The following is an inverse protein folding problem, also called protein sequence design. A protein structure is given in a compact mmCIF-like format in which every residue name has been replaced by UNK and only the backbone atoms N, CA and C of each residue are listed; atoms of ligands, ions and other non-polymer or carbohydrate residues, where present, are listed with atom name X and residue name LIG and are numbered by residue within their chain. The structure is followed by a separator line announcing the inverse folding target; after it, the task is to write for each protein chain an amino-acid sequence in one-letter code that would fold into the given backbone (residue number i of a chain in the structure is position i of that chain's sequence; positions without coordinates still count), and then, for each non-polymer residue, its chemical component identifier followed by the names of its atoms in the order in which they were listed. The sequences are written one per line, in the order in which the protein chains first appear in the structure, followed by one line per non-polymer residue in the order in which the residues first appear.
data_IF_989891793699
#
_entry.id   IF_989891793699
#
_cell.length_a   1.000
_cell.length_b   1.000
_cell.length_c   1.000
_cell.angle_alpha   90.00
_cell.angle_beta   90.00
_cell.angle_gamma   90.00
#
_symmetry.space_group_name_H-M   'P 1'
#
loop_
_entity.id
_entity.type
_entity.pdbx_description
1 polymer ?
#
# COMPACT_ATOMS: atom_id res chain seq x y z
N UNK A 1 -12.98 35.07 -16.94
CA UNK A 1 -13.85 33.27 -16.69
C UNK A 1 -12.26 32.72 -15.62
N UNK A 2 -12.04 32.82 -14.36
CA UNK A 2 -11.78 32.15 -13.59
C UNK A 2 -11.88 30.59 -13.90
N UNK A 3 -11.06 29.57 -13.91
CA UNK A 3 -11.40 28.40 -13.94
C UNK A 3 -11.67 27.95 -12.49
N UNK A 4 -12.75 26.75 -12.42
CA UNK A 4 -13.47 26.45 -11.14
C UNK A 4 -11.97 25.50 -10.49
N UNK A 5 -12.07 25.76 -9.34
CA UNK A 5 -11.02 25.57 -8.58
C UNK A 5 -10.96 23.74 -8.56
N UNK A 6 -10.15 22.83 -8.93
CA UNK A 6 -10.13 21.63 -8.58
C UNK A 6 -10.54 20.59 -7.66
N UNK A 7 -10.61 19.70 -7.52
CA UNK A 7 -11.35 18.93 -6.12
C UNK A 7 -9.97 19.34 -5.22
N UNK A 8 -8.72 18.63 -5.98
CA UNK A 8 -7.44 18.30 -5.35
C UNK A 8 -6.86 19.80 -5.04
N UNK A 9 -7.59 20.94 -5.52
CA UNK A 9 -6.78 22.28 -4.94
C UNK A 9 -8.02 22.91 -3.73
N UNK A 10 -9.11 22.68 -4.22
CA UNK A 10 -9.84 22.57 -2.66
C UNK A 10 -9.59 22.08 -1.63
N UNK A 11 -8.63 20.50 -1.81
CA UNK A 11 -8.63 20.05 -0.46
C UNK A 11 -7.20 20.56 -0.06
N UNK A 12 -6.51 21.13 -0.54
CA UNK A 12 -5.09 21.47 -0.45
C UNK A 12 -5.31 23.29 0.50
N UNK A 13 -6.13 23.81 -0.34
CA UNK A 13 -6.64 24.91 0.48
C UNK A 13 -7.23 24.71 2.00
N UNK A 14 -8.19 23.84 1.98
CA UNK A 14 -8.92 23.85 3.12
C UNK A 14 -8.09 23.09 3.92
N UNK A 15 -7.88 22.00 3.66
CA UNK A 15 -6.70 21.45 4.82
C UNK A 15 -5.64 22.34 5.19
N UNK A 16 -4.97 23.28 4.05
CA UNK A 16 -4.33 24.41 5.10
C UNK A 16 -4.91 25.54 5.65
N UNK A 17 -6.48 26.01 5.60
CA UNK A 17 -6.91 26.91 6.15
C UNK A 17 -7.46 26.03 7.62
N UNK A 18 -7.36 25.31 7.64
CA UNK A 18 -7.42 23.83 9.03
C UNK A 18 -6.20 23.65 9.64
N UNK A 19 -5.00 23.98 8.99
CA UNK A 19 -3.48 24.01 9.40
C UNK A 19 -3.09 22.32 10.16
N UNK A 20 -4.11 22.00 9.07
CA UNK A 20 -3.40 20.48 9.05
C UNK A 20 -3.67 19.45 7.56
N UNK A 21 -3.28 18.50 7.65
CA UNK A 21 -2.53 17.37 6.33
C UNK A 21 -4.10 17.30 5.38
N UNK A 22 -3.50 17.15 4.23
CA UNK A 22 -4.59 16.99 3.60
C UNK A 22 -5.42 15.34 3.63
N UNK A 23 -4.43 14.12 4.61
CA UNK A 23 -4.98 13.09 5.00
C UNK A 23 -6.17 13.56 6.29
N UNK A 24 -5.34 14.12 7.11
CA UNK A 24 -6.21 14.77 8.24
C UNK A 24 -7.56 15.64 8.13
N UNK A 25 -7.68 16.46 6.74
CA UNK A 25 -8.74 16.67 6.41
C UNK A 25 -9.77 16.04 5.81
N UNK A 26 -9.21 15.19 5.29
CA UNK A 26 -9.90 14.29 4.21
C UNK A 26 -11.02 12.99 5.52
N UNK A 27 -9.89 12.72 5.93
CA UNK A 27 -10.62 11.41 7.29
C UNK A 27 -11.81 12.15 8.55
N UNK A 28 -11.06 13.71 8.69
CA UNK A 28 -11.95 14.50 9.28
C UNK A 28 -13.31 14.22 8.47
N UNK A 29 -13.53 14.45 7.65
CA UNK A 29 -15.04 15.11 6.85
C UNK A 29 -15.48 13.17 6.79
N UNK A 30 -14.65 12.30 6.42
CA UNK A 30 -15.37 10.78 6.34
C UNK A 30 -15.52 10.52 7.90
N UNK A 31 -15.35 11.00 8.99
CA UNK A 31 -15.31 10.79 10.56
C UNK A 31 -16.64 11.67 11.16
N UNK A 32 -16.82 12.34 10.43
CA UNK A 32 -17.89 13.29 10.63
C UNK A 32 -18.99 13.89 9.92
N UNK A 33 -19.23 14.41 8.69
CA UNK A 33 -19.90 14.32 7.51
C UNK A 33 -20.63 13.46 6.84
N UNK A 34 -19.33 12.48 6.51
CA UNK A 34 -19.58 11.31 5.51
C UNK A 34 -19.74 10.28 6.63
N UNK A 35 -20.44 9.95 7.82
CA UNK A 35 -20.42 9.30 8.74
C UNK A 35 -22.24 9.06 8.57
N UNK A 36 -22.40 7.57 9.10
CA UNK A 36 -24.21 7.31 9.45
C UNK A 36 -24.36 7.62 10.70
N UNK A 37 -25.90 7.47 10.95
CA UNK A 37 -26.58 8.38 12.14
C UNK A 37 -25.75 8.07 13.30
N UNK A 38 -24.78 6.56 13.05
CA UNK A 38 -24.28 5.94 14.00
C UNK A 38 -23.12 6.42 14.49
N UNK A 39 -22.32 7.15 13.77
CA UNK A 39 -20.96 7.79 13.36
C UNK A 39 -19.90 6.91 12.82
N UNK A 40 -20.87 5.93 11.91
CA UNK A 40 -19.84 4.86 11.72
C UNK A 40 -19.65 5.45 10.08
N UNK A 41 -18.33 4.77 9.37
CA UNK A 41 -17.98 5.87 8.20
C UNK A 41 -18.51 4.93 6.79
N UNK A 42 -19.04 5.83 6.19
CA UNK A 42 -19.53 4.73 5.05
C UNK A 42 -19.09 4.77 3.86
N UNK A 43 -17.95 4.99 3.97
CA UNK A 43 -16.73 5.67 2.66
C UNK A 43 -15.19 4.73 3.64
N UNK A 44 -14.52 3.76 2.35
CA UNK A 44 -12.94 3.25 2.80
C UNK A 44 -12.60 3.74 1.48
N UNK A 45 -11.26 4.50 2.23
CA UNK A 45 -10.16 5.02 1.12
C UNK A 45 -9.47 4.09 0.66
N UNK A 46 -9.27 3.70 -0.60
CA UNK A 46 -8.63 2.81 -1.61
C UNK A 46 -7.47 3.44 -1.58
N UNK A 47 -5.77 2.29 -0.85
CA UNK A 47 -4.67 3.17 -0.96
C UNK A 47 -4.05 1.84 -2.34
N UNK A 48 -3.13 1.93 -2.80
CA UNK A 48 -3.39 1.49 -4.05
C UNK A 48 -1.46 1.58 -4.24
N UNK A 49 -0.82 -0.06 -3.93
CA UNK A 49 0.51 0.00 -4.02
C UNK A 49 1.08 0.27 -5.42
N UNK A 50 2.07 1.22 -5.47
CA UNK A 50 2.79 1.47 -6.73
C UNK A 50 3.70 0.45 -7.29
N UNK A 51 2.91 -0.78 -7.76
CA UNK A 51 3.92 -1.87 -7.73
C UNK A 51 4.98 -1.97 -9.29
N UNK A 52 4.29 -1.25 -9.69
CA UNK A 52 4.67 -0.86 -11.26
C UNK A 52 4.39 0.58 -12.11
N UNK A 53 4.85 1.00 -13.03
CA UNK A 53 4.56 1.94 -13.85
C UNK A 53 2.95 1.79 -14.73
N UNK A 54 2.74 0.40 -14.74
CA UNK A 54 1.36 0.47 -15.51
C UNK A 54 0.09 0.63 -14.36
N UNK A 55 0.17 -0.03 -13.03
CA UNK A 55 -0.31 -0.11 -11.84
C UNK A 55 -0.79 1.14 -11.40
N UNK A 56 0.32 1.90 -11.64
CA UNK A 56 0.25 3.65 -11.18
C UNK A 56 -0.37 4.42 -11.82
N UNK A 57 -0.27 4.88 -13.29
CA UNK A 57 -1.02 5.26 -14.21
C UNK A 57 -2.12 4.76 -14.10
N UNK A 58 -2.40 3.59 -14.25
CA UNK A 58 -3.96 2.78 -14.43
C UNK A 58 -4.82 3.30 -13.17
N UNK A 59 -3.99 3.41 -11.66
CA UNK A 59 -4.56 4.13 -10.26
C UNK A 59 -4.96 5.23 -10.68
N UNK A 60 -4.06 6.49 -11.39
CA UNK A 60 -4.61 7.39 -11.53
C UNK A 60 -5.71 7.92 -12.48
N UNK A 61 -5.74 7.23 -13.52
CA UNK A 61 -7.07 7.13 -14.42
C UNK A 61 -8.36 6.83 -14.13
N UNK A 62 -8.60 5.53 -13.30
CA UNK A 62 -9.65 4.86 -12.16
C UNK A 62 -10.46 5.86 -11.17
N UNK A 63 -9.33 7.05 -10.44
CA UNK A 63 -9.67 8.03 -9.84
C UNK A 63 -10.24 9.01 -9.98
N UNK A 64 -9.41 9.29 -10.83
CA UNK A 64 -10.02 10.63 -11.79
C UNK A 64 -11.40 10.24 -12.59
N UNK A 65 -11.52 9.00 -12.91
CA UNK A 65 -12.96 8.39 -13.32
C UNK A 65 -13.90 8.34 -12.63
N UNK A 66 -13.63 7.74 -11.73
CA UNK A 66 -14.48 7.76 -10.33
C UNK A 66 -15.13 8.67 -9.53
N UNK A 67 -14.24 9.55 -10.03
CA UNK A 67 -13.78 11.07 -9.15
C UNK A 67 -14.02 10.77 -7.58
N UNK A 68 -12.57 10.10 -7.04
CA UNK A 68 -12.73 9.64 -6.19
C UNK A 68 -11.10 10.00 -5.22
N UNK A 69 -10.81 10.05 -4.27
CA UNK A 69 -9.16 10.52 -3.83
C UNK A 69 -8.83 9.33 -3.79
N UNK A 70 -7.50 9.08 -4.21
CA UNK A 70 -6.23 8.25 -4.74
C UNK A 70 -5.12 8.53 -3.36
N UNK A 71 -4.69 7.41 -2.60
CA UNK A 71 -3.91 7.10 -1.81
C UNK A 71 -2.93 6.30 -2.50
N UNK A 72 -1.38 6.61 -2.40
CA UNK A 72 -0.21 5.71 -3.14
C UNK A 72 1.04 4.58 -1.63
N UNK A 73 0.52 3.56 -1.38
CA UNK A 73 0.87 3.11 -0.65
C UNK A 73 1.72 2.32 -0.58
N UNK A 74 3.27 3.17 -0.70
CA UNK A 74 4.21 2.79 -0.77
C UNK A 74 5.53 1.52 0.09
N UNK A 75 5.32 0.47 0.11
CA UNK A 75 6.41 0.07 0.87
C UNK A 75 8.21 0.25 1.14
N UNK A 76 8.94 0.23 1.80
CA UNK A 76 10.21 0.38 1.53
C UNK A 76 10.78 -0.59 0.42
N UNK A 77 10.33 -1.66 0.25
CA UNK A 77 10.79 -2.72 -0.60
C UNK A 77 10.15 -2.00 -2.18
N UNK A 78 9.58 -1.49 -2.55
CA UNK A 78 8.73 -0.65 -4.08
C UNK A 78 10.02 0.62 -3.95
N UNK A 79 9.99 1.18 -3.08
CA UNK A 79 10.35 2.95 -3.47
C UNK A 79 11.15 3.50 -1.93
N UNK A 80 12.21 3.66 -1.92
CA UNK A 80 13.09 3.52 -1.33
C UNK A 80 14.60 4.12 -1.84
N UNK A 81 15.44 4.72 -0.71
CA UNK A 81 16.57 5.74 -0.93
C UNK A 81 17.37 4.86 -2.33
N UNK A 82 17.15 3.65 -2.12
CA UNK A 82 18.30 2.97 -3.35
C UNK A 82 17.28 2.55 -4.35
N UNK A 83 16.24 3.40 -4.81
CA UNK A 83 15.52 2.51 -6.01
C UNK A 83 14.18 1.95 -5.10
N UNK A 84 14.35 0.84 -4.61
CA UNK A 84 13.64 -0.29 -4.15
C UNK A 84 14.04 -1.74 -5.58
N UNK A 85 12.68 -2.58 -5.54
CA UNK A 85 12.10 -3.18 -6.67
C UNK A 85 11.51 -2.19 -8.21
N UNK A 86 10.95 -0.78 -7.43
CA UNK A 86 10.60 -0.23 -8.60
C UNK A 86 11.13 1.08 -9.33
N UNK A 87 12.37 1.07 -9.06
CA UNK A 87 14.19 2.30 -9.62
C UNK A 87 13.33 3.21 -8.75
N UNK A 88 12.23 3.44 -7.71
CA UNK A 88 12.16 4.50 -7.14
C UNK A 88 12.79 5.26 -6.27
N UNK A 89 13.18 6.17 -6.02
CA UNK A 89 13.28 7.11 -4.46
C UNK A 89 11.88 7.67 -3.94
N UNK A 90 11.87 7.95 -3.09
CA UNK A 90 10.53 8.80 -2.91
C UNK A 90 10.35 10.31 -3.56
N UNK A 91 11.29 10.60 -3.77
CA UNK A 91 11.81 11.89 -5.16
C UNK A 91 11.03 11.65 -5.95
N UNK A 92 11.63 10.32 -6.61
CA UNK A 92 11.59 10.01 -8.55
C UNK A 92 10.33 9.32 -8.47
N UNK A 93 9.61 8.72 -7.09
CA UNK A 93 8.09 8.45 -7.12
C UNK A 93 7.17 9.82 -7.59
N UNK A 94 7.07 10.73 -5.90
CA UNK A 94 6.62 11.86 -5.99
C UNK A 94 6.57 12.75 -7.61
N UNK A 95 7.49 12.59 -8.01
CA UNK A 95 8.11 13.44 -9.46
C UNK A 95 7.04 12.56 -10.56
N UNK A 96 7.20 11.55 -11.12
CA UNK A 96 6.64 10.44 -11.58
C UNK A 96 5.09 11.02 -11.74
N UNK A 97 4.80 10.55 -10.13
CA UNK A 97 2.89 10.70 -9.95
C UNK A 97 3.03 12.35 -10.32
N UNK A 98 3.55 13.15 -9.68
CA UNK A 98 3.07 14.65 -10.14
C UNK A 98 3.56 14.93 -12.08
N UNK A 99 4.10 14.55 -12.59
CA UNK A 99 3.72 14.32 -14.10
C UNK A 99 2.68 13.55 -14.80
N UNK A 100 2.84 12.67 -13.78
CA UNK A 100 1.62 11.74 -14.69
C UNK A 100 0.36 12.72 -14.08
N UNK A 101 -0.02 13.34 -13.42
CA UNK A 101 -1.33 14.11 -12.92
C UNK A 101 -1.50 15.23 -13.82
N UNK A 102 -0.41 15.93 -14.34
CA UNK A 102 -0.66 16.85 -15.08
C UNK A 102 -0.55 16.09 -16.64
N UNK A 103 0.04 15.16 -16.91
CA UNK A 103 -0.50 14.92 -18.12
C UNK A 103 -1.23 14.16 -18.90
N UNK A 104 -1.92 13.50 -17.61
CA UNK A 104 -3.68 12.57 -17.70
C UNK A 104 -4.34 13.69 -17.19
N UNK A 105 -4.29 14.85 -16.78
CA UNK A 105 -5.35 15.80 -16.52
C UNK A 105 -6.08 15.11 -15.33
N UNK A 106 -5.36 14.64 -13.81
CA UNK A 106 -6.23 14.11 -13.33
C UNK A 106 -6.20 15.56 -11.81
N UNK A 107 -7.74 15.56 -11.65
CA UNK A 107 -8.19 16.88 -10.99
C UNK A 107 -8.20 16.42 -9.66
N UNK A 108 -8.55 15.21 -9.58
CA UNK A 108 -8.71 14.66 -7.95
C UNK A 108 -7.57 14.71 -6.92
N UNK A 109 -7.69 14.71 -5.67
CA UNK A 109 -6.32 14.25 -4.76
C UNK A 109 -5.75 13.43 -4.78
N UNK A 110 -4.91 13.43 -4.47
CA UNK A 110 -3.67 12.30 -5.02
C UNK A 110 -2.87 12.38 -3.50
N UNK A 111 -2.68 11.72 -3.17
CA UNK A 111 -1.87 11.59 -1.69
C UNK A 111 -0.83 10.54 -1.86
N UNK A 112 0.76 10.62 -1.19
CA UNK A 112 1.66 9.96 -1.37
C UNK A 112 1.82 9.25 0.08
N UNK A 113 1.84 8.03 0.40
CA UNK A 113 2.22 7.33 1.43
C UNK A 113 3.19 6.32 1.55
N UNK A 114 3.64 6.14 2.74
CA UNK A 114 4.79 5.35 3.53
C UNK A 114 4.20 4.12 3.91
N UNK A 115 4.17 2.71 3.33
CA UNK A 115 3.63 1.47 4.39
C UNK A 115 4.59 1.15 4.96
N UNK A 116 4.50 0.27 6.02
CA UNK A 116 5.38 -0.10 6.99
C UNK A 116 6.83 0.28 6.55
N UNK A 117 6.90 1.25 7.36
CA UNK A 117 8.16 2.05 8.17
C UNK A 117 8.26 1.64 9.41
N UNK A 118 9.31 0.35 9.55
CA UNK A 118 10.00 0.22 10.57
C UNK A 118 11.44 -0.82 10.54
N UNK A 119 11.87 -1.01 11.55
CA UNK A 119 12.72 -2.24 11.45
C UNK A 119 12.40 -3.26 11.02
N UNK A 120 13.21 -3.23 10.01
CA UNK A 120 13.63 -5.09 9.45
C UNK A 120 12.57 -5.04 8.23
N UNK A 121 11.53 -4.52 8.13
CA UNK A 121 10.63 -4.67 7.40
C UNK A 121 10.87 -4.66 6.35
N UNK A 122 12.29 -3.96 5.40
CA UNK A 122 13.17 -4.17 4.29
C UNK A 122 13.67 -5.16 3.85
N UNK A 123 13.30 -6.07 2.77
CA UNK A 123 14.15 -7.24 2.61
C UNK A 123 15.66 -7.65 2.94
N UNK A 124 15.95 -6.15 2.56
CA UNK A 124 17.80 -5.89 2.46
C UNK A 124 18.02 -6.02 3.55
N UNK A 125 17.09 -5.03 4.60
CA UNK A 125 17.79 -5.04 6.04
C UNK A 125 17.83 -6.25 6.56
N UNK A 126 16.78 -7.52 6.55
CA UNK A 126 17.18 -9.00 6.90
C UNK A 126 18.20 -9.50 5.99
N UNK A 127 18.41 -9.91 4.88
CA UNK A 127 18.95 -10.27 4.33
C UNK A 127 21.08 -9.68 4.27
N UNK A 128 21.40 -8.34 4.65
CA UNK A 128 22.22 -8.01 5.13
C UNK A 128 22.72 -8.16 6.41
N UNK A 129 21.56 -8.75 7.44
CA UNK A 129 21.93 -9.13 8.77
C UNK A 129 22.15 -7.74 9.44
N UNK A 130 21.40 -6.23 9.43
CA UNK A 130 21.43 -5.56 10.28
C UNK A 130 20.89 -5.85 11.74
N UNK A 131 21.79 -5.17 12.52
CA UNK A 131 21.52 -5.29 13.82
C UNK A 131 20.18 -3.79 14.09
N UNK A 132 19.05 -4.20 15.35
CA UNK A 132 18.09 -3.29 15.78
C UNK A 132 18.60 -1.83 15.19
N UNK A 133 20.07 -1.50 16.06
CA UNK A 133 19.96 0.18 15.88
C UNK A 133 20.18 0.36 14.55
N UNK A 134 21.31 -0.10 13.85
CA UNK A 134 21.43 0.41 12.25
C UNK A 134 20.04 -0.06 11.39
N UNK A 135 19.16 -0.77 11.77
CA UNK A 135 17.82 -1.09 11.17
C UNK A 135 17.11 0.01 11.26
N UNK A 136 16.99 0.34 12.32
CA UNK A 136 16.35 1.78 12.88
C UNK A 136 16.78 2.73 12.58
N UNK A 137 18.04 3.46 12.16
CA UNK A 137 18.43 4.22 11.50
C UNK A 137 18.39 4.64 10.55
N UNK A 138 18.40 3.39 9.35
CA UNK A 138 18.47 3.36 8.65
C UNK A 138 16.88 3.70 7.75
N UNK A 139 16.27 3.22 8.15
CA UNK A 139 14.54 3.58 8.68
C UNK A 139 14.30 5.13 8.67
N UNK A 140 14.81 5.52 9.51
CA UNK A 140 14.60 6.59 10.18
C UNK A 140 14.61 7.31 8.97
N UNK A 141 15.86 7.29 8.46
CA UNK A 141 16.55 8.48 6.41
C UNK A 141 15.35 7.98 5.80
N UNK A 142 15.07 6.39 5.85
CA UNK A 142 14.16 6.44 4.40
C UNK A 142 12.52 7.27 5.06
N UNK A 143 12.31 7.02 6.03
CA UNK A 143 11.03 8.11 6.69
C UNK A 143 11.51 9.99 6.31
N UNK A 144 12.70 10.15 6.58
CA UNK A 144 12.87 11.31 6.13
C UNK A 144 13.00 12.01 4.69
N UNK A 145 13.41 10.76 3.99
CA UNK A 145 13.27 10.84 2.63
C UNK A 145 12.21 10.83 2.08
N UNK A 146 10.66 10.27 3.14
CA UNK A 146 9.41 10.76 2.50
C UNK A 146 9.16 11.61 2.75
N UNK A 147 9.33 12.40 4.28
CA UNK A 147 8.83 13.62 4.53
C UNK A 147 9.59 14.69 3.47
N UNK A 148 10.74 14.76 2.78
CA UNK A 148 11.39 15.60 2.08
C UNK A 148 10.39 15.01 0.65
N UNK A 149 10.04 14.23 0.13
CA UNK A 149 9.37 13.72 -1.00
C UNK A 149 7.93 14.69 -1.26
N UNK A 150 7.41 14.86 -0.11
CA UNK A 150 6.06 15.36 0.16
C UNK A 150 5.02 14.44 0.86
N UNK A 151 5.52 13.44 1.43
CA UNK A 151 4.32 12.47 1.65
C UNK A 151 3.30 12.80 2.37
N UNK A 152 2.05 12.27 2.60
CA UNK A 152 1.21 13.01 3.49
C UNK A 152 1.08 11.88 4.75
N UNK A 153 1.02 11.09 4.47
CA UNK A 153 0.90 9.50 5.20
C UNK A 153 1.53 8.81 6.18
N UNK A 154 2.50 8.67 7.01
CA UNK A 154 3.41 8.29 7.33
C UNK A 154 2.82 6.46 8.41
N UNK A 155 2.76 5.46 7.91
CA UNK A 155 2.58 4.17 8.57
C UNK A 155 3.93 3.55 8.98
N UNK A 156 3.96 3.71 10.60
CA UNK A 156 4.79 4.21 11.70
C UNK A 156 4.74 2.54 12.36
N UNK A 157 5.66 0.78 11.66
CA UNK A 157 5.79 -0.28 12.04
C UNK A 157 6.88 -0.96 12.75
N UNK A 158 7.26 -0.62 13.61
CA UNK A 158 8.07 -1.11 14.25
C UNK A 158 7.50 -2.21 14.86
N UNK A 159 7.09 -3.23 14.74
CA UNK A 159 6.55 -4.82 15.16
C UNK A 159 7.57 -5.95 14.87
N UNK A 160 8.75 -5.61 14.41
CA UNK A 160 8.91 -6.89 13.68
C UNK A 160 10.55 -6.95 14.81
N UNK A 161 10.68 -8.01 15.38
CA UNK A 161 12.01 -7.66 16.64
C UNK A 161 12.75 -9.29 15.57
N UNK A 162 14.00 -9.39 15.24
CA UNK A 162 14.94 -10.63 14.96
C UNK A 162 15.71 -11.08 15.72
N UNK A 163 15.83 -10.46 16.97
CA UNK A 163 16.40 -11.12 17.95
C UNK A 163 15.22 -11.45 19.16
N UNK A 164 14.06 -11.75 18.59
CA UNK A 164 13.29 -12.75 19.24
C UNK A 164 13.65 -14.24 18.87
N UNK A 165 13.02 -15.26 18.87
CA UNK A 165 12.43 -16.33 18.73
C UNK A 165 11.49 -16.17 17.67
N UNK A 166 11.25 -16.74 16.72
CA UNK A 166 10.26 -17.08 15.93
C UNK A 166 9.14 -16.79 16.62
N UNK A 167 7.98 -16.67 16.01
CA UNK A 167 6.97 -16.60 16.30
C UNK A 167 6.75 -15.87 17.43
N UNK A 168 7.17 -15.43 18.65
CA UNK A 168 7.41 -14.62 19.97
C UNK A 168 7.11 -13.27 19.43
N UNK A 169 5.65 -13.16 19.85
CA UNK A 169 5.25 -11.21 19.67
C UNK A 169 6.10 -10.33 20.34
N UNK A 170 6.31 -9.11 19.25
CA UNK A 170 6.97 -8.19 20.66
C UNK A 170 5.87 -7.79 21.46
N UNK A 171 6.44 -6.90 22.76
CA UNK A 171 6.10 -6.74 24.11
C UNK A 171 5.26 -5.29 23.42
N UNK A 172 4.16 -4.84 23.76
CA UNK A 172 2.67 -4.17 23.59
C UNK A 172 3.74 -2.59 23.94
N UNK A 173 4.75 -2.95 25.04
CA UNK A 173 5.20 -1.75 25.66
C UNK A 173 6.66 -1.35 24.62
N UNK A 174 6.94 -2.29 24.09
CA UNK A 174 8.12 -2.47 23.09
C UNK A 174 7.60 -1.08 22.08
N UNK A 175 6.23 -2.41 21.46
CA UNK A 175 5.90 -1.83 19.90
C UNK A 175 5.55 0.00 20.59
N UNK A 176 5.15 0.17 21.66
CA UNK A 176 4.39 1.81 21.71
C UNK A 176 5.41 2.74 22.10
N UNK A 177 7.11 1.79 22.84
CA UNK A 177 8.09 2.58 22.84
C UNK A 177 8.56 3.35 21.31
N UNK A 178 8.65 2.15 20.24
CA UNK A 178 9.41 2.31 19.35
C UNK A 178 8.53 3.38 18.95
N UNK A 179 6.89 3.05 18.36
CA UNK A 179 6.25 3.60 17.48
C UNK A 179 6.72 5.56 18.04
N UNK A 180 6.50 6.00 19.17
CA UNK A 180 6.90 7.09 19.56
C UNK A 180 8.17 7.56 19.01
N UNK A 181 9.30 6.70 19.41
CA UNK A 181 10.73 7.29 19.17
C UNK A 181 11.01 7.41 17.57
N UNK A 182 10.10 6.58 16.48
CA UNK A 182 9.96 7.21 15.27
C UNK A 182 9.00 7.90 14.82
N UNK A 183 7.85 7.92 15.57
CA UNK A 183 6.83 9.50 15.57
C UNK A 183 7.84 10.74 16.02
N UNK A 184 8.37 10.50 17.18
CA UNK A 184 9.15 11.82 17.65
C UNK A 184 10.35 12.40 16.17
N UNK A 185 11.27 10.92 15.66
CA UNK A 185 11.73 11.31 14.69
C UNK A 185 11.70 12.23 13.42
N UNK A 186 10.67 11.73 13.36
CA UNK A 186 9.50 12.22 11.65
C UNK A 186 9.51 13.59 11.93
N UNK A 187 8.31 14.05 13.27
CA UNK A 187 8.34 15.38 13.63
C UNK A 187 9.19 15.85 14.11
N UNK A 188 10.21 15.74 14.46
CA UNK A 188 11.19 16.62 14.56
C UNK A 188 12.20 17.12 12.79
N UNK A 189 12.38 15.99 12.40
CA UNK A 189 12.73 16.19 11.17
C UNK A 189 11.64 17.46 10.21
N UNK A 190 10.34 16.89 10.12
CA UNK A 190 9.34 17.68 9.72
C UNK A 190 9.47 18.96 9.82
N UNK A 191 9.91 18.95 11.46
CA UNK A 191 9.81 20.88 12.09
C UNK A 191 10.88 21.45 11.38
N UNK A 192 12.15 20.63 11.33
CA UNK A 192 13.34 21.03 10.82
C UNK A 192 13.59 22.06 9.71
N UNK A 193 12.42 20.69 8.56
CA UNK A 193 12.49 20.91 7.32
C UNK A 193 11.59 22.27 6.78
N UNK A 194 10.94 22.92 8.08
CA UNK A 194 9.42 23.38 8.00
C UNK A 194 8.24 22.95 7.07
N UNK A 195 8.43 21.42 6.75
CA UNK A 195 7.11 21.05 6.28
C UNK A 195 6.20 21.04 7.09
N UNK A 196 4.76 21.39 6.65
CA UNK A 196 3.66 21.46 6.88
C UNK A 196 3.02 20.18 7.98
N UNK A 197 1.76 19.94 8.38
CA UNK A 197 1.65 18.81 9.01
C UNK A 197 1.60 17.91 8.04
N UNK A 198 2.09 16.42 9.09
CA UNK A 198 1.55 15.17 7.74
C UNK A 198 0.31 14.69 8.96
N UNK A 199 0.26 13.62 8.51
CA UNK A 199 -0.68 12.54 8.87
C UNK A 199 0.21 11.08 9.24
N UNK A 200 -0.38 9.90 10.02
CA UNK A 200 0.53 8.97 11.00
C UNK A 200 -0.79 7.85 10.49
N UNK A 201 0.33 6.43 10.23
CA UNK A 201 -0.86 5.20 10.88
C UNK A 201 0.32 4.46 11.50
N UNK A 202 -0.42 3.41 12.24
CA UNK A 202 0.15 2.72 13.34
C UNK A 202 -0.59 1.38 13.45
N UNK A 203 0.27 0.28 14.09
CA UNK A 203 -0.16 -0.93 13.70
C UNK A 203 0.38 -2.10 13.05
N UNK A 204 -0.42 -2.73 12.76
CA UNK A 204 -0.13 -4.02 11.67
C UNK A 204 -1.00 -5.33 11.76
N UNK A 205 -1.09 -5.96 10.41
CA UNK A 205 -1.93 -6.53 9.94
C UNK A 205 -0.68 -8.05 9.91
N UNK A 206 0.33 -8.20 10.44
CA UNK A 206 1.17 -9.30 10.18
C UNK A 206 1.05 -10.31 11.03
N UNK A 207 0.91 -11.64 11.26
CA UNK A 207 0.92 -12.60 11.78
C UNK A 207 1.84 -12.73 12.95
N UNK A 208 3.45 -11.85 13.14
CA UNK A 208 4.33 -12.41 13.65
C UNK A 208 4.57 -10.76 14.40
N UNK A 209 3.60 -10.34 13.88
CA UNK A 209 4.08 -8.28 14.33
C UNK A 209 2.95 -8.04 15.76
N UNK A 210 2.06 -9.36 16.23
CA UNK A 210 1.99 -9.31 17.85
C UNK A 210 0.90 -8.47 17.73
N UNK A 211 -0.35 -7.96 17.23
CA UNK A 211 -1.80 -7.04 17.16
C UNK A 211 -2.60 -8.19 16.52
N UNK A 212 -2.35 -9.17 16.52
CA UNK A 212 -3.29 -10.71 16.25
C UNK A 212 -4.60 -10.54 17.22
N UNK A 213 -4.84 -10.16 18.04
CA UNK A 213 -5.57 -10.66 19.25
C UNK A 213 -6.12 -9.31 19.52
N UNK A 214 -7.61 -9.41 20.09
CA UNK A 214 -8.40 -8.00 19.91
C UNK A 214 -7.81 -7.57 21.81
N UNK A 215 -7.34 -8.38 22.22
CA UNK A 215 -7.10 -7.77 23.46
C UNK A 215 -5.57 -7.03 23.66
N UNK A 216 -5.10 -7.40 22.69
CA UNK A 216 -3.25 -6.74 22.41
C UNK A 216 -3.71 -5.47 21.91
N UNK A 217 -4.54 -5.84 20.84
CA UNK A 217 -4.98 -4.47 19.66
C UNK A 217 -5.46 -2.76 20.60
N UNK A 218 -6.31 -3.69 21.69
CA UNK A 218 -6.54 -2.72 22.74
C UNK A 218 -5.92 -2.30 23.49
N UNK A 219 -4.89 -3.28 24.31
CA UNK A 219 -4.16 -2.35 25.18
C UNK A 219 -2.75 -1.83 24.43
N UNK A 220 -2.52 -1.98 23.04
CA UNK A 220 -1.84 -0.95 21.88
C UNK A 220 -2.20 0.44 21.92
N UNK A 221 -3.60 0.17 21.72
CA UNK A 221 -4.40 1.21 21.35
C UNK A 221 -3.90 2.14 22.69
N UNK A 222 -4.84 1.54 23.72
CA UNK A 222 -4.45 2.50 24.83
C UNK A 222 -3.58 2.85 25.34
N UNK A 223 -2.73 2.30 25.30
CA UNK A 223 -1.11 2.61 25.88
C UNK A 223 -0.21 3.63 25.15
N UNK A 224 -0.47 3.28 24.11
CA UNK A 224 0.16 4.51 22.43
C UNK A 224 -0.57 5.89 23.07
N UNK A 225 -1.57 5.60 23.08
CA UNK A 225 -2.56 6.55 23.25
C UNK A 225 -1.99 7.56 24.58
N UNK A 226 -2.43 7.20 25.41
CA UNK A 226 -1.89 7.78 26.76
C UNK A 226 -0.38 7.90 26.63
N UNK A 227 0.54 7.45 25.83
CA UNK A 227 1.94 7.70 25.49
C UNK A 227 1.91 9.09 24.75
N UNK A 228 1.00 9.25 23.75
CA UNK A 228 0.83 10.57 23.01
C UNK A 228 0.50 11.82 23.38
N UNK A 229 -0.50 11.50 24.10
CA UNK A 229 -0.84 12.65 25.12
C UNK A 229 -0.01 13.41 26.00
N UNK A 230 0.99 12.17 27.03
CA UNK A 230 1.82 13.01 27.48
C UNK A 230 2.96 12.99 27.05
N UNK A 231 3.40 13.04 25.99
CA UNK A 231 4.64 13.66 25.38
C UNK A 231 4.02 14.75 24.16
N UNK A 232 2.56 15.17 23.93
CA UNK A 232 1.76 15.99 23.05
C UNK A 232 2.08 15.74 21.26
N UNK A 233 2.42 14.74 20.90
CA UNK A 233 2.38 13.87 19.82
C UNK A 233 1.32 13.99 18.99
N UNK A 234 0.78 14.04 17.91
CA UNK A 234 -0.22 14.26 16.54
C UNK A 234 -1.00 12.80 16.89
N UNK A 235 -2.00 12.56 17.08
CA UNK A 235 -2.81 11.18 16.85
C UNK A 235 -2.75 10.62 15.33
N UNK A 236 -2.15 9.17 15.42
CA UNK A 236 -2.48 8.78 14.07
C UNK A 236 -3.73 9.00 13.50
N UNK A 237 -4.19 8.57 12.35
CA UNK A 237 -5.66 8.40 11.49
C UNK A 237 -5.81 7.50 10.85
N UNK A 238 -4.86 6.04 11.03
CA UNK A 238 -5.10 4.97 10.90
C UNK A 238 -4.57 4.10 11.67
N UNK A 239 -5.24 2.88 12.37
CA UNK A 239 -4.67 1.99 12.84
C UNK A 239 -4.97 0.80 11.84
N UNK A 240 -3.40 -0.32 11.82
CA UNK A 240 -3.56 -1.30 10.72
C UNK A 240 -4.27 -2.39 11.86
N UNK A 241 -4.83 -3.26 11.73
CA UNK A 241 -5.52 -4.39 12.22
C UNK A 241 -5.87 -5.43 11.74
N UNK A 242 -5.87 -6.62 12.25
CA UNK A 242 -6.16 -7.78 11.60
C UNK A 242 -7.55 -8.31 10.82
N UNK A 243 -8.00 -7.51 10.04
CA UNK A 243 -9.06 -7.73 9.52
C UNK A 243 -9.64 -9.57 9.00
N UNK A 244 -8.60 -9.95 9.11
CA UNK A 244 -8.81 -11.67 8.76
C UNK A 244 -8.42 -11.73 7.02
N UNK A 245 -7.50 -10.75 6.53
CA UNK A 245 -6.85 -11.00 5.54
C UNK A 245 -5.23 -11.05 4.93
N UNK A 246 -5.18 -11.75 4.09
CA UNK A 246 -4.12 -12.49 3.66
C UNK A 246 -3.60 -12.70 2.27
N UNK A 247 -2.60 -13.13 1.65
CA UNK A 247 -2.32 -13.23 0.58
C UNK A 247 -3.50 -14.06 -0.01
N UNK A 248 -3.25 -15.28 0.31
CA UNK A 248 -3.96 -16.30 -0.09
C UNK A 248 -5.62 -16.37 0.73
N UNK A 249 -5.89 -15.64 1.60
CA UNK A 249 -7.41 -15.99 2.53
C UNK A 249 -8.61 -15.08 1.64
N UNK A 250 -9.79 -15.68 1.35
CA UNK A 250 -10.98 -14.50 0.36
C UNK A 250 -11.81 -14.12 1.49
N UNK A 251 -11.53 -14.46 2.58
CA UNK A 251 -12.93 -14.85 3.76
C UNK A 251 -13.05 -13.67 4.84
N UNK A 252 -13.46 -12.62 5.47
CA UNK A 252 -13.30 -12.08 6.45
C UNK A 252 -14.36 -11.67 7.11
N UNK A 253 -14.11 -11.37 8.81
CA UNK A 253 -15.20 -11.19 9.84
C UNK A 253 -15.46 -10.08 9.93
N UNK A 254 -16.81 -9.73 9.41
CA UNK A 254 -17.38 -8.73 9.55
C UNK A 254 -17.64 -8.34 11.10
N UNK A 255 -18.01 -8.96 12.08
CA UNK A 255 -17.62 -9.17 13.58
C UNK A 255 -16.73 -8.61 14.09
N UNK A 256 -15.86 -9.40 13.47
CA UNK A 256 -14.52 -8.82 14.34
C UNK A 256 -13.86 -7.63 14.10
N UNK A 257 -14.47 -7.00 12.14
CA UNK A 257 -13.42 -5.75 11.75
C UNK A 257 -14.69 -4.50 12.45
N UNK A 258 -16.18 -4.85 12.96
CA UNK A 258 -16.54 -3.64 13.22
C UNK A 258 -16.48 -3.80 15.09
N UNK A 259 -15.62 -4.84 15.78
CA UNK A 259 -15.04 -4.27 17.13
C UNK A 259 -13.73 -3.33 16.87
N UNK A 260 -13.06 -3.72 15.94
CA UNK A 260 -11.59 -3.19 15.72
C UNK A 260 -11.99 -2.12 15.66
N UNK A 261 -12.85 -1.54 14.37
CA UNK A 261 -13.58 -0.37 14.12
C UNK A 261 -13.56 0.70 15.65
N UNK A 262 -14.38 -0.18 16.07
CA UNK A 262 -15.14 0.40 17.44
C UNK A 262 -14.19 0.84 18.07
N UNK A 263 -12.71 0.26 18.45
CA UNK A 263 -12.17 0.31 19.69
C UNK A 263 -10.68 1.33 19.31
N UNK A 264 -10.61 1.28 17.55
CA UNK A 264 -9.53 2.10 17.33
C UNK A 264 -9.91 3.40 17.19
N UNK A 265 -11.36 3.84 17.12
CA UNK A 265 -12.41 5.37 17.34
C UNK A 265 -12.52 5.80 18.62
N UNK A 266 -12.86 4.51 19.32
CA UNK A 266 -13.27 4.38 20.58
C UNK A 266 -11.63 5.27 21.84
N UNK A 267 -10.99 4.52 21.43
CA UNK A 267 -9.28 4.45 22.01
C UNK A 267 -8.69 5.87 22.04
N UNK A 268 -8.13 5.56 19.90
CA UNK A 268 -7.09 6.91 19.87
C UNK A 268 -7.89 8.03 18.80
N UNK A 269 -9.02 7.08 18.39
CA UNK A 269 -9.98 8.54 17.46
C UNK A 269 -9.43 8.23 16.18
N UNK A 270 -8.77 7.16 15.66
CA UNK A 270 -8.30 6.78 14.62
C UNK A 270 -8.96 5.60 13.86
N UNK A 271 -9.22 5.35 12.51
CA UNK A 271 -9.90 4.38 11.59
C UNK A 271 -9.45 3.20 11.87
N UNK A 272 -10.16 2.44 11.61
CA UNK A 272 -9.46 1.09 11.04
C UNK A 272 -8.71 1.28 9.67
N UNK A 273 -7.87 0.30 9.42
CA UNK A 273 -7.17 0.19 7.98
C UNK A 273 -7.40 -1.22 8.05
N UNK A 274 -7.25 -1.98 6.69
CA UNK A 274 -6.84 -3.56 6.18
C UNK A 274 -6.18 -3.42 4.92
N UNK A 275 -5.55 -4.10 5.51
CA UNK A 275 -4.36 -4.99 4.29
C UNK A 275 -4.71 -6.02 3.46
N UNK A 276 -3.60 -6.55 2.69
CA UNK A 276 -4.30 -7.72 1.80
C UNK A 276 -5.43 -7.63 1.40
N UNK A 277 -5.53 -6.71 1.01
CA UNK A 277 -7.44 -6.74 0.28
C UNK A 277 -7.76 -7.18 -0.91
N UNK A 278 -6.43 -7.85 -1.05
CA UNK A 278 -6.63 -7.94 -3.51
C UNK A 278 -7.24 -9.68 -3.10
N UNK A 279 -7.51 -10.59 -2.29
CA UNK A 279 -8.10 -11.52 -2.51
C UNK A 279 -9.82 -11.55 -1.77
N UNK A 280 -10.03 -10.11 -1.21
CA UNK A 280 -11.45 -10.46 -0.66
C UNK A 280 -12.58 -10.64 -1.11
N UNK A 281 -13.76 -11.53 -1.20
CA UNK A 281 -14.65 -11.69 -1.80
C UNK A 281 -15.79 -10.41 -1.54
N UNK A 282 -16.28 -10.37 -0.63
CA UNK A 282 -17.56 -9.43 -0.33
C UNK A 282 -16.31 -8.05 -0.12
N UNK A 283 -16.18 -6.87 -0.60
CA UNK A 283 -15.30 -5.61 -0.56
C UNK A 283 -16.37 -4.99 0.83
N UNK A 284 -17.77 -5.33 0.31
CA UNK A 284 -18.59 -4.28 0.98
C UNK A 284 -18.83 -4.18 2.26
N UNK A 285 -18.22 -5.45 2.73
CA UNK A 285 -18.04 -5.30 4.66
C UNK A 285 -16.94 -4.42 5.08
N UNK A 286 -16.21 -3.53 4.09
CA UNK A 286 -15.00 -2.64 4.49
C UNK A 286 -16.14 -1.12 4.63
N UNK A 287 -17.13 -0.66 4.19
CA UNK A 287 -17.70 0.39 4.16
C UNK A 287 -18.70 0.05 5.45
N UNK A 288 -19.30 -1.48 5.20
CA UNK A 288 -20.41 -1.66 6.22
C UNK A 288 -20.36 -1.69 7.65
N UNK A 289 -18.42 -2.41 7.95
CA UNK A 289 -18.66 -2.43 9.02
C UNK A 289 -17.54 -1.15 9.66
N UNK A 290 -17.55 -0.18 8.97
CA UNK A 290 -16.80 1.12 9.30
C UNK A 290 -15.22 0.98 8.89
N UNK A 291 -14.66 0.21 8.04
CA UNK A 291 -13.50 0.18 7.96
C UNK A 291 -13.05 1.51 7.07
N UNK A 292 -12.12 2.57 7.40
CA UNK A 292 -12.04 3.85 7.05
C UNK A 292 -10.97 3.64 5.64
N UNK A 293 -9.83 2.82 5.48
CA UNK A 293 -8.86 2.89 4.67
C UNK A 293 -8.95 1.05 4.13
N UNK A 294 -8.27 1.12 2.74
CA UNK A 294 -7.53 -0.23 2.59
C UNK A 294 -6.62 -0.13 1.18
N UNK A 295 -5.57 -1.20 1.48
CA UNK A 295 -4.14 -1.27 0.86
C UNK A 295 -4.72 -2.56 -0.26
N UNK A 296 -4.28 -2.29 -1.48
CA UNK A 296 -4.92 -3.01 -2.41
C UNK A 296 -3.11 -3.09 -3.13
N UNK A 297 -2.98 -3.83 -3.78
CA UNK A 297 -1.51 -4.30 -4.18
C UNK A 297 -0.74 -5.84 -5.09
N UNK A 298 -0.72 -6.72 -4.50
CA UNK A 298 -0.37 -8.31 -5.14
C UNK A 298 -1.40 -8.13 -6.23
N UNK A 299 -2.90 -8.34 -6.21
CA UNK A 299 -3.77 -8.50 -7.18
C UNK A 299 -3.78 -8.01 -8.33
N UNK A 300 -3.48 -6.77 -8.27
CA UNK A 300 -3.01 -5.38 -9.13
C UNK A 300 -2.15 -6.01 -9.90
N UNK A 301 -0.82 -6.47 -9.31
CA UNK A 301 -0.02 -6.99 -10.13
C UNK A 301 -0.33 -8.51 -10.82
N UNK A 302 -0.68 -8.74 -10.18
CA UNK A 302 -1.80 -9.84 -10.87
C UNK A 302 -2.49 -10.00 -11.97
N UNK A 303 -3.07 -8.70 -11.67
CA UNK A 303 -4.13 -8.05 -13.12
C UNK A 303 -3.13 -7.77 -13.88
N UNK A 304 -2.19 -7.40 -14.05
CA UNK A 304 -1.10 -6.79 -14.66
C UNK A 304 -0.30 -8.01 -15.73
N UNK A 305 0.15 -9.20 -14.81
CA UNK A 305 0.27 -10.55 -15.58
C UNK A 305 -0.62 -11.19 -16.36
N UNK A 306 -1.31 -11.20 -15.99
CA UNK A 306 -2.75 -12.37 -16.60
C UNK A 306 -3.66 -11.22 -18.12
N UNK A 307 -3.21 -10.11 -17.90
CA UNK A 307 -4.05 -9.44 -18.73
C UNK A 307 -2.35 -9.30 -20.01
N UNK A 308 -0.91 -9.11 -19.82
CA UNK A 308 -0.43 -9.19 -20.59
C UNK A 308 -0.23 -10.82 -21.15
N UNK A 309 -0.71 -11.78 -20.25
CA UNK A 309 -0.38 -13.69 -20.45
C UNK A 309 -1.27 -13.82 -21.36
N UNK A 310 -2.68 -12.96 -21.63
CA UNK A 310 -3.73 -12.81 -22.59
C UNK A 310 -2.99 -12.74 -23.74
N UNK A 311 -2.11 -11.20 -23.38
CA UNK A 311 -1.34 -11.41 -25.09
C UNK A 311 -0.84 -11.69 -25.50
N UNK A 312 0.03 -12.82 -24.41
CA UNK A 312 0.90 -13.68 -24.75
C UNK A 312 -0.12 -14.79 -25.81
N UNK A 313 -1.21 -14.95 -25.41
CA UNK A 313 -2.05 -16.18 -26.16
C UNK A 313 -2.71 -15.70 -27.76
N UNK A 314 -2.75 -14.56 -27.33
CA UNK A 314 -2.85 -13.81 -28.73
C UNK A 314 -1.69 -13.71 -29.75
N UNK A 315 -0.45 -13.75 -29.11
CA UNK A 315 0.96 -13.78 -30.03
C UNK A 315 1.08 -15.26 -30.34
N UNK A 316 1.07 -16.04 -29.32
CA UNK A 316 0.93 -17.53 -30.19
C UNK A 316 -0.27 -18.32 -31.31
N UNK A 317 -0.89 -17.27 -31.43
CA UNK A 317 -2.20 -17.72 -32.27
C UNK A 317 -1.33 -17.09 -33.79
N UNK A 318 -0.46 -16.30 -33.41
CA UNK A 318 0.31 -15.58 -34.90
C UNK A 318 1.53 -16.25 -35.03
N UNK A 319 1.62 -17.58 -34.23
CA UNK A 319 3.17 -18.59 -34.85
C UNK A 319 4.47 -17.98 -34.27
N UNK A 320 4.12 -16.92 -33.17
CA UNK A 320 5.49 -16.00 -32.44
C UNK A 320 5.82 -16.09 -31.37
N UNK A 321 6.57 -15.77 -30.77
CA UNK A 321 7.24 -16.46 -29.09
C UNK A 321 8.25 -15.15 -29.23
N UNK A 322 7.68 -14.39 -28.12
CA UNK A 322 8.31 -13.21 -26.91
C UNK A 322 9.02 -13.46 -26.08
N UNK A 323 9.44 -15.15 -25.91
CA UNK A 323 10.06 -15.11 -24.53
C UNK A 323 9.72 -15.18 -23.35
N UNK A 324 8.54 -14.32 -23.40
CA UNK A 324 7.84 -13.33 -22.13
C UNK A 324 7.57 -14.13 -21.18
N UNK A 325 7.21 -15.24 -21.26
CA UNK A 325 6.87 -15.94 -20.08
C UNK A 325 8.09 -16.55 -19.56
N UNK A 326 8.60 -16.70 -19.91
CA UNK A 326 10.52 -17.33 -19.69
C UNK A 326 11.34 -16.13 -19.07
N UNK A 327 11.38 -14.77 -19.49
CA UNK A 327 11.82 -14.10 -19.03
C UNK A 327 11.56 -13.97 -18.15
N UNK A 328 9.74 -13.59 -17.37
CA UNK A 328 9.26 -13.30 -16.06
C UNK A 328 9.91 -14.86 -15.19
N UNK A 329 9.29 -15.87 -15.68
CA UNK A 329 10.18 -16.76 -14.71
C UNK A 329 11.36 -16.95 -14.42
N UNK A 330 12.30 -16.51 -15.43
CA UNK A 330 14.04 -16.48 -14.83
C UNK A 330 13.89 -15.84 -13.77
N UNK A 331 13.44 -14.31 -14.39
CA UNK A 331 14.00 -13.13 -13.62
C UNK A 331 13.24 -13.16 -12.02
N UNK A 332 11.78 -14.18 -11.87
CA UNK A 332 11.10 -14.50 -10.34
C UNK A 332 12.40 -15.36 -10.02
N UNK A 333 13.04 -16.14 -10.54
CA UNK A 333 13.70 -17.26 -9.82
C UNK A 333 15.14 -16.67 -8.94
N UNK A 334 15.66 -15.59 -10.05
CA UNK A 334 17.13 -15.21 -9.77
C UNK A 334 16.72 -14.15 -8.79
N UNK A 335 15.55 -13.40 -8.40
CA UNK A 335 15.12 -12.35 -7.68
C UNK A 335 15.24 -13.04 -5.94
N UNK A 336 15.11 -14.43 -6.20
CA UNK A 336 15.17 -14.98 -4.84
C UNK A 336 14.10 -14.94 -3.94
N UNK A 337 13.08 -13.92 -4.21
CA UNK A 337 11.93 -13.06 -3.35
C UNK A 337 10.65 -14.32 -3.12
N UNK A 338 10.88 -15.05 -4.12
CA UNK A 338 9.67 -16.32 -4.15
C UNK A 338 9.57 -17.26 -3.16
N UNK A 339 10.84 -17.16 -2.43
CA UNK A 339 11.09 -18.56 -1.22
C UNK A 339 10.73 -17.84 0.31
N UNK A 340 9.91 -16.61 0.40
CA UNK A 340 9.25 -16.32 1.46
C UNK A 340 7.96 -16.74 1.46
N UNK A 341 7.75 -17.06 0.02
CA UNK A 341 6.33 -17.84 0.14
C UNK A 341 5.86 -19.23 -0.18
N UNK A 342 7.05 -19.97 0.35
CA UNK A 342 6.91 -21.58 0.22
C UNK A 342 6.06 -21.18 1.71
N UNK A 343 5.54 -22.56 1.74
CA UNK A 343 5.14 -23.13 3.08
C UNK A 343 6.24 -24.36 3.70
N UNK A 344 5.83 -24.45 5.31
CA UNK A 344 7.10 -25.15 6.39
C UNK A 344 7.69 -26.67 5.30
N UNK A 345 6.72 -27.10 4.73
CA UNK A 345 7.12 -28.42 3.97
C UNK A 345 7.82 -28.37 2.81
N UNK A 346 7.59 -26.94 2.39
CA UNK A 346 8.78 -26.67 0.86
C UNK A 346 10.06 -25.78 1.23
N UNK A 347 9.92 -25.33 2.77
CA UNK A 347 10.83 -25.31 3.17
C UNK A 347 12.57 -26.14 2.29
N UNK A 348 13.49 -25.09 1.68
CA UNK A 348 14.51 -25.88 1.81
C UNK A 348 14.33 -26.47 0.13
N UNK A 349 13.71 -26.43 -0.26
CA UNK A 349 13.40 -26.85 -1.81
C UNK A 349 14.23 -26.08 -3.03
N UNK A 350 14.56 -26.73 -4.15
CA UNK A 350 15.05 -25.59 -4.88
C UNK A 350 13.74 -25.43 -5.95
N UNK A 351 13.53 -24.72 -6.45
CA UNK A 351 12.17 -23.99 -7.00
C UNK A 351 11.72 -24.88 -8.46
N UNK A 352 12.78 -25.80 -8.94
CA UNK A 352 12.71 -26.92 -9.99
C UNK A 352 12.30 -28.25 -9.34
N UNK A 353 12.24 -28.27 -7.89
CA UNK A 353 11.52 -29.62 -7.26
C UNK A 353 10.31 -28.99 -6.78
N UNK A 354 9.65 -28.29 -6.76
CA UNK A 354 8.28 -27.69 -6.22
C UNK A 354 7.47 -28.38 -7.71
N UNK A 355 5.90 -28.90 -7.20
CA UNK A 355 5.08 -29.06 -7.97
C UNK A 355 4.67 -27.69 -9.08
N UNK A 356 4.15 -27.99 -10.40
CA UNK A 356 3.81 -27.54 -11.53
C UNK A 356 3.20 -26.21 -11.06
N UNK A 357 2.02 -26.64 -10.68
CA UNK A 357 0.69 -25.22 -9.87
C UNK A 357 1.44 -24.55 -8.72
N UNK A 358 2.49 -25.40 -7.93
CA UNK A 358 2.91 -23.92 -6.84
C UNK A 358 4.08 -23.65 -7.57
N UNK A 359 4.58 -23.63 -8.77
CA UNK A 359 5.83 -23.08 -9.45
C UNK A 359 5.06 -22.04 -10.28
N UNK A 360 4.03 -22.62 -11.00
CA UNK A 360 2.97 -21.72 -11.65
C UNK A 360 2.75 -20.46 -11.06
N UNK A 361 1.79 -20.49 -9.71
CA UNK A 361 1.39 -19.44 -8.29
C UNK A 361 2.88 -18.41 -7.80
N UNK A 362 4.24 -19.24 -7.81
CA UNK A 362 5.18 -18.49 -7.44
C UNK A 362 5.57 -17.51 -8.27
N UNK A 363 5.65 -18.19 -9.47
CA UNK A 363 5.67 -16.87 -10.76
C UNK A 363 4.80 -15.77 -10.60
N UNK A 364 3.26 -16.38 -10.87
CA UNK A 364 2.34 -15.17 -10.63
C UNK A 364 2.69 -14.15 -10.00
N UNK A 365 2.79 -14.42 -8.38
CA UNK A 365 2.89 -13.98 -7.57
C UNK A 365 4.27 -13.17 -7.05
N UNK A 366 5.02 -13.81 -7.68
CA UNK A 366 6.46 -13.18 -7.99
C UNK A 366 6.86 -11.87 -8.91
N UNK A 367 6.16 -11.77 -9.80
CA UNK A 367 5.94 -10.98 -11.43
C UNK A 367 6.10 -9.36 -10.85
N UNK A 368 5.19 -9.15 -9.41
CA UNK A 368 5.25 -8.04 -9.23
C UNK A 368 7.10 -7.87 -8.63
N UNK A 369 8.12 -8.32 -8.42
CA UNK A 369 9.36 -8.02 -8.13
C UNK A 369 9.80 -7.73 -9.48
N UNK A 370 9.44 -7.82 -10.40
CA UNK A 370 10.51 -7.98 -11.87
C UNK A 370 10.13 -7.25 -12.85
N UNK A 371 9.45 -6.63 -12.82
CA UNK A 371 8.97 -5.19 -13.53
C UNK A 371 10.07 -4.55 -14.96
N UNK A 372 11.08 -4.23 -13.95
CA UNK A 372 12.20 -3.07 -14.14
C UNK A 372 13.39 -4.10 -14.30
N UNK A 373 13.31 -5.58 -14.39
CA UNK A 373 14.17 -6.22 -14.85
C UNK A 373 14.35 -6.24 -16.47
N UNK A 374 15.57 -5.62 -17.13
CA UNK A 374 16.06 -5.28 -18.45
C UNK A 374 15.30 -6.40 -19.43
N UNK A 375 15.82 -8.05 -18.87
CA UNK A 375 14.91 -9.29 -19.68
C UNK A 375 13.62 -9.30 -19.97
N UNK A 376 12.93 -9.06 -19.03
CA UNK A 376 11.73 -8.73 -18.73
C UNK A 376 10.92 -7.78 -19.65
N UNK A 377 11.47 -6.16 -19.60
CA UNK A 377 10.93 -4.78 -20.23
C UNK A 377 11.19 -5.52 -21.41
N UNK A 378 12.31 -6.31 -22.33
CA UNK A 378 12.89 -6.27 -23.44
C UNK A 378 11.61 -7.10 -24.15
N UNK A 379 11.11 -8.13 -23.48
CA UNK A 379 10.90 -9.30 -23.98
C UNK A 379 9.16 -8.80 -24.23
N UNK A 380 8.62 -8.03 -23.03
CA UNK A 380 7.50 -7.17 -23.31
C UNK A 380 7.44 -6.64 -24.50
N UNK A 381 8.69 -5.56 -24.96
CA UNK A 381 8.59 -4.77 -25.51
C UNK A 381 8.31 -5.51 -27.19
N UNK A 382 8.99 -6.66 -27.10
CA UNK A 382 8.45 -7.90 -28.41
C UNK A 382 7.63 -7.89 -28.52
N UNK A 383 6.72 -8.91 -27.40
CA UNK A 383 5.53 -9.10 -27.18
C UNK A 383 4.45 -8.14 -27.53
N UNK A 384 4.70 -6.69 -27.46
CA UNK A 384 4.19 -5.84 -27.75
C UNK A 384 3.87 -5.18 -29.27
N UNK A 385 5.49 -5.27 -30.09
CA UNK A 385 5.34 -5.12 -30.81
C UNK A 385 4.86 -6.37 -32.15
N UNK A 386 4.93 -7.69 -31.94
CA UNK A 386 3.55 -8.90 -32.33
C UNK A 386 2.43 -8.93 -32.37
N UNK A 387 2.10 -8.19 -31.35
CA UNK A 387 0.51 -8.15 -31.23
C UNK A 387 -0.15 -6.67 -31.92
N UNK A 388 0.64 -5.39 -31.72
CA UNK A 388 0.05 -4.51 -32.26
C UNK A 388 -0.91 -4.28 -33.03
N UNK A 389 -0.74 -4.98 -33.95
CA UNK A 389 -1.94 -4.67 -35.84
C UNK A 389 -2.75 -5.60 -35.64
N UNK A 390 -3.19 -6.24 -34.14
CA UNK A 390 -4.34 -6.70 -33.64
C UNK A 390 -5.16 -6.02 -33.00
N UNK A 391 -4.25 -5.64 -31.84
CA UNK A 391 -4.99 -4.95 -30.89
C UNK A 391 -3.73 -3.85 -29.53
N UNK A 392 -3.85 -2.56 -29.35
CA UNK A 392 -3.43 -1.88 -28.88
C UNK A 392 -2.62 -2.27 -26.92
N UNK A 393 -1.61 -3.31 -26.88
CA UNK A 393 -1.19 -4.06 -26.09
C UNK A 393 -1.26 -3.21 -24.66
N UNK A 394 -0.80 -1.60 -24.87
CA UNK A 394 -0.53 -1.27 -23.58
C UNK A 394 -2.13 -0.32 -23.32
N UNK A 395 -2.48 -0.12 -23.93
CA UNK A 395 -4.28 0.23 -23.78
C UNK A 395 -5.03 -0.89 -23.08
N UNK A 396 -4.61 -1.70 -24.00
CA UNK A 396 -5.74 -3.19 -22.74
C UNK A 396 -5.42 -3.58 -21.35
N UNK A 397 -4.04 -3.93 -21.63
CA UNK A 397 -3.31 -3.94 -20.10
C UNK A 397 -3.66 -2.69 -19.08
N UNK A 398 -3.65 -1.68 -19.29
CA UNK A 398 -4.05 -0.45 -18.75
C UNK A 398 -5.56 -0.45 -18.49
N UNK A 399 -6.23 -1.18 -19.61
CA UNK A 399 -7.42 -1.49 -19.20
C UNK A 399 -8.08 -2.44 -17.98
N UNK A 400 -7.26 -3.40 -18.24
CA UNK A 400 -7.70 -4.26 -17.41
C UNK A 400 -7.19 -3.68 -15.91
N UNK A 401 -6.29 -3.19 -15.93
CA UNK A 401 -5.66 -2.72 -14.29
C UNK A 401 -6.62 -1.78 -13.91
N UNK A 402 -7.10 -0.89 -14.81
CA UNK A 402 -7.90 0.17 -14.62
C UNK A 402 -9.55 -0.30 -13.83
N UNK A 403 -9.91 -1.25 -14.94
CA UNK A 403 -10.91 -2.15 -14.38
C UNK A 403 -10.80 -2.46 -12.74
N UNK A 404 -10.29 -3.35 -12.32
CA UNK A 404 -10.21 -3.84 -10.99
C UNK A 404 -9.86 -2.51 -10.30
N UNK A 405 -9.17 -1.85 -9.91
CA UNK A 405 -8.97 -0.73 -9.60
C UNK A 405 -10.64 0.02 -9.32
N UNK A 406 -11.16 0.36 -10.68
CA UNK A 406 -12.60 1.04 -10.31
C UNK A 406 -13.33 -0.05 -9.34
N UNK A 407 -13.22 -1.90 -9.21
CA UNK A 407 -13.90 -2.10 -8.65
C UNK A 407 -13.99 -2.00 -7.27
N UNK A 408 -12.86 -2.09 -6.53
CA UNK A 408 -12.48 -1.40 -5.13
C UNK A 408 -13.26 -0.10 -5.04
N UNK A 409 -13.11 1.25 -5.76
CA UNK A 409 -13.69 2.40 -5.75
C UNK A 409 -15.29 2.15 -5.49
N UNK A 410 -15.97 1.32 -6.66
CA UNK A 410 -17.42 1.39 -6.72
C UNK A 410 -17.88 0.46 -4.92
N UNK A 411 -17.22 -0.63 -4.89
CA UNK A 411 -17.50 -1.30 -3.56
C UNK A 411 -17.00 -0.80 -2.11
N UNK A 412 -16.03 0.26 -2.31
CA UNK A 412 -15.65 1.78 -1.15
C UNK A 412 -16.80 2.47 -0.96
N UNK A 413 -17.71 2.83 -2.23
CA UNK A 413 -18.70 3.82 -2.09
C UNK A 413 -17.89 5.17 -2.09
N UNK A 414 -16.46 4.95 -2.94
CA UNK A 414 -16.02 6.53 -3.49
C UNK A 414 -16.36 6.97 -4.56
N UNK A 415 -17.27 6.66 -5.40
CA UNK A 415 -17.28 7.33 -6.61
C UNK A 415 -18.29 8.47 -6.77
N UNK A 416 -17.47 9.70 -6.68
CA UNK A 416 -18.35 10.85 -7.14
C UNK A 416 -18.19 11.78 -5.68
N UNK A 417 -16.90 10.88 -4.69
CA UNK A 417 -16.92 11.44 -3.60
C UNK A 417 -16.12 12.70 -3.39
N UNK A 418 -15.07 12.63 -4.31
CA UNK A 418 -14.52 14.15 -4.60
C UNK A 418 -15.63 15.41 -4.73
N UNK A 419 -16.76 15.24 -5.37
CA UNK A 419 -17.41 16.35 -5.61
C UNK A 419 -18.29 16.91 -4.46
N UNK A 420 -18.45 16.29 -3.35
CA UNK A 420 -18.33 16.35 -2.48
C UNK A 420 -17.40 17.41 -1.42
N UNK A 421 -16.25 17.91 -2.05
CA UNK A 421 -15.46 18.66 -1.16
C UNK A 421 -15.13 19.90 -1.53
#
# INVERSE_FOLDING_TARGET
MTTPSTPAARLRRDARAAECSQTVFLTDRLMKEWADDHGRVRHTLLAVCPNSETVTRSALQAANEARAPLLYAATLNQVDRNGGYTDWTPATFSAFVSKEVDRLGVDVPVILCLDHGGPWKKDAHVRDGLDYETSLAEVKTSIRACIDAGYDLLHLDPTVDLRLPPGQPVAIETIVERTVELLQDAEAHRNETERGPIAYEVGTEESGGGLQSEDRFCDFLRLLGAELDRKNLPRPRFVVGDVGTRLDTSHVNGVRIERLTTEARRQIGALLKGHYTDSVHDLTVYPLSGVGGANVGPGLSAAEFDAIKDLVKLEQRLDIDSGFIDAVRTAVIESGRWRKWLHPEEAGLDFMDLPKDRRDWLVHTGSRYVWTNPSVQSARRRLYDNVRDYRDPEAFVHWRVRTEILRYMHAFNLVGLTERL
#
